data_IF_457828879961
#
_entry.id   IF_457828879961
#
_cell.length_a   1.000
_cell.length_b   1.000
_cell.length_c   1.000
_cell.angle_alpha   90.00
_cell.angle_beta   90.00
_cell.angle_gamma   90.00
#
_symmetry.space_group_name_H-M   'P 1'
#
loop_
_entity.id
_entity.type
_entity.pdbx_description
1 polymer ?
#
# COMPACT_ATOMS: atom_id res chain seq x y z
N UNK A 1 -1.71 -11.11 16.38
CA UNK A 1 -0.52 -11.51 16.90
C UNK A 1 0.15 -12.12 16.79
N UNK A 2 0.33 -12.97 16.05
CA UNK A 2 1.05 -14.36 15.06
C UNK A 2 2.22 -13.00 15.10
N UNK A 3 2.19 -11.60 14.01
CA UNK A 3 3.26 -11.21 13.68
C UNK A 3 3.64 -10.29 14.26
N UNK A 4 3.41 -9.72 15.47
CA UNK A 4 3.80 -8.75 16.59
C UNK A 4 3.90 -7.45 16.21
N UNK A 5 2.32 -7.68 15.45
CA UNK A 5 1.90 -6.05 15.39
C UNK A 5 2.66 -5.07 13.86
N UNK A 6 3.38 -6.42 13.10
CA UNK A 6 4.10 -6.28 11.88
C UNK A 6 3.13 -6.45 10.58
N UNK A 7 1.69 -7.05 10.73
CA UNK A 7 1.14 -6.99 9.56
C UNK A 7 0.34 -5.75 9.04
N UNK A 8 0.31 -5.72 7.45
CA UNK A 8 -0.23 -4.36 7.01
C UNK A 8 -1.87 -4.90 6.07
N UNK A 9 -2.55 -4.35 5.45
CA UNK A 9 -3.79 -4.41 5.12
C UNK A 9 -3.32 -3.55 3.50
N UNK A 10 -3.19 -4.37 2.82
CA UNK A 10 -2.98 -4.07 1.72
C UNK A 10 -4.14 -4.31 0.83
N UNK A 11 -4.66 -2.99 0.21
CA UNK A 11 -6.00 -3.14 -0.36
C UNK A 11 -5.67 -2.54 -2.21
N UNK A 12 -6.55 -2.54 -3.23
CA UNK A 12 -7.14 -1.74 -4.14
C UNK A 12 -7.85 -2.36 -5.05
N UNK A 13 -8.07 -1.47 -6.09
CA UNK A 13 -9.31 -1.67 -6.78
C UNK A 13 -9.57 -2.92 -7.51
N UNK A 14 -8.47 -3.78 -7.82
CA UNK A 14 -8.41 -4.99 -8.39
C UNK A 14 -7.90 -4.39 -9.77
N UNK A 15 -6.93 -5.05 -10.61
CA UNK A 15 -6.48 -4.71 -12.16
C UNK A 15 -6.53 -6.34 -13.12
N UNK A 16 -6.59 -7.48 -12.40
CA UNK A 16 -6.38 -8.55 -13.19
C UNK A 16 -8.11 -8.99 -13.18
N UNK A 17 -8.32 -8.90 -14.93
CA UNK A 17 -9.54 -9.31 -15.05
C UNK A 17 -9.48 -11.12 -14.78
N UNK A 18 -8.45 -11.28 -15.93
CA UNK A 18 -8.35 -12.75 -16.22
C UNK A 18 -8.38 -13.67 -14.82
N UNK A 19 -7.64 -13.32 -13.74
CA UNK A 19 -7.64 -14.16 -12.92
C UNK A 19 -8.78 -13.86 -11.79
N UNK A 20 -9.61 -12.97 -12.00
CA UNK A 20 -10.67 -12.46 -11.21
C UNK A 20 -11.89 -13.50 -11.36
N UNK A 21 -11.72 -13.98 -12.96
CA UNK A 21 -12.82 -15.10 -13.74
C UNK A 21 -12.43 -16.00 -13.51
N UNK A 22 -10.90 -16.10 -13.13
CA UNK A 22 -10.00 -18.02 -13.34
C UNK A 22 -10.41 -18.26 -11.99
N UNK A 23 -10.52 -17.19 -10.71
CA UNK A 23 -11.06 -17.85 -9.95
C UNK A 23 -12.85 -17.90 -9.15
N UNK A 24 -13.30 -17.31 -10.04
CA UNK A 24 -15.16 -17.11 -10.36
C UNK A 24 -15.83 -15.75 -9.48
N UNK A 25 -14.24 -15.28 -8.98
CA UNK A 25 -15.00 -13.57 -8.57
C UNK A 25 -15.44 -12.81 -9.65
N UNK A 26 -16.65 -11.63 -9.41
CA UNK A 26 -16.97 -11.33 -10.26
C UNK A 26 -15.56 -10.05 -10.55
N UNK A 27 -15.79 -9.17 -11.81
CA UNK A 27 -15.63 -8.37 -11.97
C UNK A 27 -15.95 -6.60 -12.70
N UNK A 28 -16.33 -6.13 -11.88
CA UNK A 28 -17.30 -5.41 -12.13
C UNK A 28 -16.82 -4.14 -12.71
N UNK A 29 -17.25 -2.96 -13.56
CA UNK A 29 -16.60 -1.90 -14.04
C UNK A 29 -15.78 -0.92 -13.11
N UNK A 30 -14.74 -0.19 -13.62
CA UNK A 30 -13.94 0.46 -13.16
C UNK A 30 -14.58 1.30 -11.76
N UNK A 31 -15.29 1.70 -12.16
CA UNK A 31 -16.74 2.69 -10.88
C UNK A 31 -16.63 1.88 -9.83
N UNK A 32 -17.74 0.63 -10.13
CA UNK A 32 -18.43 0.09 -8.92
C UNK A 32 -16.79 -0.37 -8.26
N UNK A 33 -15.71 -1.23 -8.78
CA UNK A 33 -14.58 -1.73 -7.68
C UNK A 33 -14.27 -0.79 -6.86
N UNK A 34 -14.53 0.45 -7.60
CA UNK A 34 -13.85 1.90 -6.21
C UNK A 34 -14.84 2.20 -5.45
N UNK A 35 -15.97 2.44 -5.57
CA UNK A 35 -17.04 1.96 -4.77
C UNK A 35 -16.98 1.22 -3.90
N UNK A 36 -16.82 -0.29 -4.19
CA UNK A 36 -16.57 -1.44 -3.39
C UNK A 36 -15.18 -1.37 -2.61
N UNK A 37 -14.41 -0.60 -3.11
CA UNK A 37 -12.89 -0.36 -2.47
C UNK A 37 -13.14 0.82 -1.27
N UNK A 38 -13.80 1.72 -1.43
CA UNK A 38 -14.33 2.94 -0.23
C UNK A 38 -15.14 2.38 0.63
N UNK A 39 -16.59 1.38 0.26
CA UNK A 39 -16.77 0.88 1.16
C UNK A 39 -16.11 -0.31 1.90
N UNK A 40 -15.51 -1.17 1.39
CA UNK A 40 -14.57 -1.66 2.52
C UNK A 40 -13.39 -1.06 3.29
N UNK A 41 -13.06 0.13 2.55
CA UNK A 41 -12.17 0.95 3.89
C UNK A 41 -13.06 1.07 4.68
N UNK A 42 -14.25 1.67 4.60
CA UNK A 42 -15.51 2.02 5.80
C UNK A 42 -15.58 0.96 6.86
N UNK A 43 -15.85 -0.16 5.70
CA UNK A 43 -16.16 -1.46 6.95
C UNK A 43 -14.39 -1.65 7.91
N UNK A 44 -13.35 -1.84 7.50
CA UNK A 44 -12.46 -1.92 8.40
C UNK A 44 -12.01 -1.03 8.93
N UNK A 45 -12.26 0.26 8.79
CA UNK A 45 -12.12 0.95 9.89
C UNK A 45 -13.07 1.02 11.01
N UNK A 46 -14.68 0.79 10.53
CA UNK A 46 -15.73 0.51 11.69
C UNK A 46 -15.13 -1.04 12.53
N UNK A 47 -14.61 -2.22 12.23
CA UNK A 47 -14.16 -2.94 12.52
C UNK A 47 -13.22 -2.92 13.49
N UNK A 48 -11.97 -2.19 13.84
CA UNK A 48 -10.91 -1.77 14.07
C UNK A 48 -10.99 -0.92 15.19
N UNK A 49 -11.93 0.20 15.12
CA UNK A 49 -12.06 1.34 16.12
C UNK A 49 -12.62 0.86 17.26
N UNK A 50 -13.55 -0.06 17.43
CA UNK A 50 -14.02 -0.31 18.23
C UNK A 50 -13.22 -1.10 19.49
N UNK A 51 -13.53 -0.84 20.62
CA UNK A 51 -13.14 -1.92 21.47
C UNK A 51 -13.41 -3.51 21.55
N UNK A 52 -12.32 -4.14 22.11
CA UNK A 52 -12.76 -5.98 21.98
C UNK A 52 -14.51 -5.91 22.50
N UNK A 53 -14.80 -6.99 21.72
CA UNK A 53 -16.59 -7.06 21.48
C UNK A 53 -17.36 -5.85 21.15
N UNK A 54 -16.64 -4.78 20.47
CA UNK A 54 -17.69 -3.89 19.85
C UNK A 54 -17.86 -3.94 18.90
N UNK A 55 -19.55 -4.22 18.78
CA UNK A 55 -19.92 -4.53 17.20
C UNK A 55 -20.47 -3.23 16.32
N UNK A 56 -19.95 -2.82 15.24
CA UNK A 56 -20.19 -2.27 14.10
C UNK A 56 -21.13 -2.29 13.45
N UNK A 57 -21.77 -1.73 12.08
CA UNK A 57 -22.45 -1.84 11.04
C UNK A 57 -22.38 -0.88 10.52
N UNK A 58 -22.68 -1.67 8.80
CA UNK A 58 -22.39 -0.64 7.72
C UNK A 58 -23.47 -0.79 6.80
N UNK A 59 -24.08 0.26 6.63
CA UNK A 59 -25.55 -0.10 5.39
C UNK A 59 -24.89 0.47 4.06
N UNK A 60 -23.98 0.23 3.11
CA UNK A 60 -23.54 0.98 1.82
C UNK A 60 -24.44 0.46 0.87
N UNK A 61 -23.85 0.51 -0.47
CA UNK A 61 -24.44 0.19 -1.72
C UNK A 61 -24.02 -1.32 -2.08
N UNK A 62 -22.73 -1.24 -2.05
CA UNK A 62 -22.44 -2.66 -2.07
C UNK A 62 -22.02 -3.39 -1.30
N UNK A 63 -22.28 -3.59 0.16
CA UNK A 63 -21.99 -4.22 0.88
C UNK A 63 -22.86 -3.68 2.63
N UNK A 64 -23.53 -4.58 2.96
CA UNK A 64 -24.19 -4.32 4.02
C UNK A 64 -23.91 -5.27 5.52
N UNK A 65 -23.58 -5.01 6.37
CA UNK A 65 -23.37 -5.76 7.33
C UNK A 65 -23.50 -5.15 8.51
N UNK A 66 -24.29 -6.29 9.79
CA UNK A 66 -25.40 -5.84 10.33
C UNK A 66 -24.39 -5.91 12.12
N UNK A 67 -23.54 -6.87 11.51
CA UNK A 67 -22.66 -7.09 12.48
C UNK A 67 -21.14 -6.90 12.18
N UNK A 68 -20.29 -6.32 12.20
CA UNK A 68 -18.80 -5.63 11.75
C UNK A 68 -18.15 -6.02 13.12
N UNK A 69 -17.74 -7.56 13.71
CA UNK A 69 -17.16 -7.79 14.86
C UNK A 69 -15.46 -8.39 14.63
N UNK A 70 -14.50 -7.12 15.51
CA UNK A 70 -13.00 -8.24 15.27
C UNK A 70 -12.72 -8.51 16.63
N UNK A 71 -12.16 -8.88 17.17
CA UNK A 71 -11.85 -10.17 18.60
C UNK A 71 -11.39 -11.40 18.38
N UNK A 72 -9.84 -11.28 18.42
CA UNK A 72 -9.33 -10.37 19.62
C UNK A 72 -8.85 -9.32 18.92
N UNK A 73 -9.22 -7.81 18.77
CA UNK A 73 -8.73 -6.67 18.21
C UNK A 73 -6.88 -6.73 18.07
N UNK A 74 -6.12 -5.94 17.13
CA UNK A 74 -4.89 -6.24 16.58
C UNK A 74 -4.19 -5.32 17.92
N UNK A 75 -2.88 -5.94 17.95
CA UNK A 75 -1.96 -5.02 18.46
C UNK A 75 -1.50 -3.92 18.24
N UNK A 76 -1.36 -3.32 17.04
CA UNK A 76 -0.99 -2.37 16.30
C UNK A 76 -2.17 -0.93 16.78
N UNK A 77 -1.48 -0.13 17.06
CA UNK A 77 -3.17 1.13 17.69
C UNK A 77 -2.54 2.52 15.95
N UNK A 78 -3.40 2.92 16.18
CA UNK A 78 -4.88 2.65 16.65
C UNK A 78 -5.48 1.38 15.71
N UNK A 79 -4.89 0.51 14.81
CA UNK A 79 -5.31 -0.26 13.85
C UNK A 79 -4.10 -0.88 13.45
N UNK A 80 -4.66 -2.27 12.45
CA UNK A 80 -3.72 -2.69 11.34
C UNK A 80 -3.40 -1.54 10.61
N UNK A 81 -2.05 -0.88 9.99
CA UNK A 81 -2.04 -0.01 9.22
C UNK A 81 -2.58 -0.83 7.80
N UNK A 82 -3.34 0.35 7.17
CA UNK A 82 -3.49 0.11 5.47
C UNK A 82 -2.63 0.91 4.34
N UNK A 83 -2.47 -0.13 3.32
CA UNK A 83 -1.84 0.48 2.23
C UNK A 83 -2.93 0.08 1.08
N UNK A 84 -2.79 1.37 0.18
CA UNK A 84 -3.76 1.09 -0.86
C UNK A 84 -2.57 1.30 -1.99
N UNK A 85 -2.87 0.94 -2.90
CA UNK A 85 -2.03 0.36 -4.44
C UNK A 85 -2.74 0.97 -5.09
N UNK A 86 -1.87 1.85 -5.94
CA UNK A 86 -2.18 2.10 -7.40
C UNK A 86 -2.15 3.89 -7.57
N UNK A 87 -1.86 4.23 -9.01
CA UNK A 87 -1.90 5.70 -8.97
C UNK A 87 -2.55 6.32 -9.84
N UNK A 88 -3.83 6.21 -9.34
CA UNK A 88 -4.97 6.61 -10.13
C UNK A 88 -5.33 8.00 -9.11
N UNK A 89 -4.90 9.36 -9.92
CA UNK A 89 -5.11 10.50 -9.14
C UNK A 89 -6.04 11.15 -8.44
N UNK A 90 -7.36 10.74 -9.09
CA UNK A 90 -9.08 11.57 -8.73
C UNK A 90 -9.34 10.34 -7.89
N UNK A 91 -9.41 9.48 -7.72
CA UNK A 91 -9.75 8.16 -7.09
C UNK A 91 -9.19 7.68 -6.00
N UNK A 92 -7.70 7.07 -6.54
CA UNK A 92 -6.60 6.18 -5.85
C UNK A 92 -5.58 7.21 -4.88
N UNK A 93 -5.44 8.11 -4.50
CA UNK A 93 -4.59 9.31 -4.17
C UNK A 93 -5.47 9.38 -3.19
N UNK A 94 -6.94 10.13 -3.69
CA UNK A 94 -8.25 10.47 -3.15
C UNK A 94 -8.52 9.62 -1.60
N UNK A 95 -8.36 8.26 -1.83
CA UNK A 95 -8.94 7.20 -1.03
C UNK A 95 -7.66 7.10 -0.10
N UNK A 96 -6.31 7.30 -0.63
CA UNK A 96 -5.41 7.23 0.37
C UNK A 96 -5.33 8.48 1.21
N UNK A 97 -5.27 9.92 0.97
CA UNK A 97 -5.33 10.47 1.58
C UNK A 97 -7.11 10.57 3.06
N UNK A 98 -7.72 10.05 2.34
CA UNK A 98 -8.45 9.87 3.36
C UNK A 98 -8.82 8.45 3.83
N UNK A 99 -8.18 7.38 4.21
CA UNK A 99 -8.54 5.69 4.45
C UNK A 99 -7.12 5.18 5.31
N UNK A 100 -5.70 5.96 4.57
CA UNK A 100 -4.33 4.87 4.31
C UNK A 100 -3.81 5.35 5.14
N UNK A 101 -3.08 4.91 5.10
CA UNK A 101 -1.48 4.89 6.47
C UNK A 101 -0.25 4.87 5.27
N UNK A 102 -0.26 4.08 4.50
CA UNK A 102 0.53 4.13 2.96
C UNK A 102 -0.09 3.98 1.93
N UNK A 103 0.63 4.78 0.72
CA UNK A 103 0.59 5.12 -0.43
C UNK A 103 1.15 3.70 -1.37
N UNK A 104 0.95 2.56 -2.28
CA UNK A 104 2.16 2.57 -3.07
C UNK A 104 1.69 2.52 -4.70
N UNK A 105 2.54 3.23 -5.15
CA UNK A 105 2.78 3.90 -6.38
C UNK A 105 3.90 3.33 -7.29
N UNK A 106 3.64 3.19 -8.55
CA UNK A 106 4.25 2.68 -9.55
C UNK A 106 4.96 3.97 -10.67
N UNK A 107 6.12 4.14 -11.07
CA UNK A 107 6.72 5.02 -12.04
C UNK A 107 8.37 5.40 -11.66
N UNK A 108 8.39 6.13 -12.32
CA UNK A 108 9.91 6.60 -12.57
C UNK A 108 9.89 7.53 -11.28
N UNK A 109 11.44 8.20 -10.61
CA UNK A 109 11.13 9.81 -9.90
C UNK A 109 10.42 10.90 -10.41
N UNK A 110 9.91 11.05 -11.47
CA UNK A 110 9.86 12.29 -12.26
C UNK A 110 7.69 12.11 -11.77
N UNK A 111 7.92 11.03 -12.08
CA UNK A 111 6.55 10.50 -12.11
C UNK A 111 5.97 10.59 -10.27
N UNK A 112 6.70 9.93 -9.38
CA UNK A 112 6.84 9.80 -8.19
C UNK A 112 6.72 11.22 -7.65
N UNK A 113 7.00 11.88 -8.16
CA UNK A 113 7.28 13.41 -7.73
C UNK A 113 6.14 13.79 -7.91
N UNK A 114 5.48 14.14 -9.05
CA UNK A 114 4.21 14.33 -9.69
C UNK A 114 2.84 13.50 -8.67
N UNK A 115 3.10 12.30 -8.90
CA UNK A 115 1.70 11.60 -7.59
C UNK A 115 2.00 11.65 -6.13
N UNK A 116 2.88 11.72 -5.64
CA UNK A 116 3.51 12.48 -4.68
C UNK A 116 2.69 13.89 -3.76
N UNK A 117 2.88 14.91 -5.06
CA UNK A 117 2.06 16.46 -4.98
C UNK A 117 1.14 16.54 -5.35
N UNK A 118 0.22 15.29 -5.80
CA UNK A 118 -1.43 14.90 -6.09
C UNK A 118 -1.77 14.38 -4.89
N UNK A 119 -1.29 13.34 -3.97
CA UNK A 119 -1.83 13.18 -2.56
C UNK A 119 -1.11 14.06 -1.93
N UNK A 120 -0.63 14.80 -1.70
CA UNK A 120 -0.76 16.55 -0.74
C UNK A 120 -2.05 17.03 -0.82
N UNK A 121 -2.04 17.67 -2.15
CA UNK A 121 -3.24 18.37 -2.44
C UNK A 121 -4.55 17.86 -2.11
N UNK A 122 -4.65 16.01 -1.76
CA UNK A 122 -5.63 15.71 -1.89
C UNK A 122 -5.53 15.71 -0.07
N UNK A 123 -4.44 15.68 0.98
CA UNK A 123 -4.34 15.28 2.40
C UNK A 123 -5.02 17.28 2.58
N UNK A 124 -4.32 18.01 2.01
CA UNK A 124 -5.02 19.58 2.40
C UNK A 124 -6.61 19.73 2.36
N UNK A 125 -6.69 18.86 0.94
CA UNK A 125 -8.75 18.97 1.23
C UNK A 125 -9.29 18.53 2.22
N UNK A 126 -8.44 17.68 2.52
CA UNK A 126 -9.19 16.55 3.99
C UNK A 126 -8.78 17.13 4.75
N UNK A 127 -7.95 17.87 5.30
CA UNK A 127 -7.37 18.39 6.64
C UNK A 127 -6.17 17.44 7.28
N UNK A 128 -6.04 16.29 6.35
CA UNK A 128 -4.65 15.67 7.07
C UNK A 128 -3.21 15.81 6.64
N UNK A 129 -2.00 15.52 7.64
CA UNK A 129 -1.27 15.61 7.36
C UNK A 129 -0.14 14.98 6.48
N UNK A 130 0.66 15.61 5.25
CA UNK A 130 0.48 14.56 4.34
C UNK A 130 1.90 13.69 5.12
N UNK A 131 2.50 13.69 6.12
CA UNK A 131 3.83 13.51 6.47
C UNK A 131 3.29 12.05 7.65
N UNK A 132 1.53 11.95 7.92
CA UNK A 132 1.09 10.73 8.23
C UNK A 132 1.10 9.71 7.39
N UNK A 133 1.34 9.58 6.08
CA UNK A 133 1.33 9.08 5.05
C UNK A 133 2.71 8.31 4.21
N UNK A 134 2.62 6.69 4.88
CA UNK A 134 4.12 6.79 4.05
C UNK A 134 3.91 6.09 2.49
N UNK A 135 4.65 6.59 1.92
CA UNK A 135 5.13 6.59 0.64
C UNK A 135 6.11 5.56 0.22
N UNK A 136 5.51 4.46 -0.32
CA UNK A 136 6.28 3.35 -1.04
C UNK A 136 5.67 3.37 -2.46
N UNK A 137 7.02 2.99 -3.04
CA UNK A 137 7.16 2.17 -4.84
C UNK A 137 6.97 0.85 -4.94
N UNK A 138 6.75 0.44 -5.90
CA UNK A 138 6.88 -1.16 -6.22
C UNK A 138 8.01 -0.76 -7.14
N UNK A 139 9.13 -1.94 -6.81
CA UNK A 139 10.21 -1.86 -8.36
C UNK A 139 10.37 -3.27 -8.78
N UNK A 140 10.95 -3.91 -9.75
CA UNK A 140 11.70 -4.49 -9.82
C UNK A 140 13.50 -4.73 -9.92
N UNK A 141 14.17 -5.78 -9.13
CA UNK A 141 15.42 -6.40 -9.50
C UNK A 141 15.49 -7.45 -9.74
N UNK A 142 16.93 -7.35 -11.17
CA UNK A 142 16.99 -8.61 -11.89
C UNK A 142 18.67 -9.15 -11.07
N UNK A 143 18.90 -9.52 -10.02
CA UNK A 143 19.68 -9.97 -9.56
C UNK A 143 21.04 -10.50 -10.31
N UNK A 144 20.46 -11.27 -11.45
CA UNK A 144 21.80 -11.81 -12.52
C UNK A 144 22.53 -10.39 -13.52
N UNK A 145 22.02 -9.09 -13.46
CA UNK A 145 21.93 -7.98 -14.31
C UNK A 145 22.18 -6.53 -13.55
N UNK A 146 21.23 -6.46 -12.47
CA UNK A 146 22.06 -5.42 -11.63
C UNK A 146 23.11 -5.63 -11.15
N UNK A 147 23.79 -4.39 -10.74
CA UNK A 147 24.79 -4.57 -9.87
C UNK A 147 24.92 -3.64 -8.72
N UNK A 148 25.01 -3.60 -7.35
CA UNK A 148 24.42 -3.22 -6.29
C UNK A 148 25.06 -1.79 -6.50
N UNK A 149 25.78 -1.27 -7.41
CA UNK A 149 25.87 0.50 -7.15
C UNK A 149 25.09 0.83 -8.22
N UNK A 150 24.82 0.30 -9.38
CA UNK A 150 23.31 0.64 -10.00
C UNK A 150 21.86 -0.15 -9.36
N UNK A 151 21.87 -0.14 -8.44
CA UNK A 151 20.51 -0.24 -7.40
C UNK A 151 20.62 0.68 -6.25
N UNK A 152 21.54 1.12 -5.54
CA UNK A 152 21.73 2.08 -5.04
C UNK A 152 21.72 3.42 -5.71
N UNK A 153 21.93 3.80 -6.54
CA UNK A 153 21.61 4.87 -7.84
C UNK A 153 20.02 4.76 -7.56
N UNK A 154 19.93 3.90 -8.34
CA UNK A 154 18.16 3.83 -8.49
C UNK A 154 17.25 3.49 -7.76
N UNK A 155 17.42 3.52 -6.37
CA UNK A 155 16.91 3.41 -5.39
C UNK A 155 16.50 4.62 -4.92
N UNK A 156 18.21 5.16 -4.70
CA UNK A 156 18.51 6.71 -4.13
C UNK A 156 17.95 7.80 -4.67
N UNK A 157 18.13 7.45 -6.09
CA UNK A 157 16.89 8.45 -6.74
C UNK A 157 15.21 8.59 -6.62
N UNK A 158 14.81 6.82 -6.12
CA UNK A 158 13.37 7.23 -5.96
C UNK A 158 13.35 7.86 -4.54
N UNK A 159 14.30 7.61 -3.61
CA UNK A 159 14.30 8.40 -2.71
C UNK A 159 14.37 10.12 -2.49
N UNK A 160 15.10 10.25 -3.28
CA UNK A 160 15.14 11.86 -3.61
C UNK A 160 13.48 12.27 -3.96
N UNK A 161 12.86 11.64 -4.79
CA UNK A 161 11.98 11.65 -5.78
C UNK A 161 10.61 11.69 -4.44
N UNK A 162 10.89 11.08 -3.25
CA UNK A 162 10.45 11.48 -2.34
C UNK A 162 9.60 9.76 -1.30
N UNK A 163 9.95 8.58 -1.87
CA UNK A 163 9.69 7.67 -1.22
C UNK A 163 10.38 7.30 -0.45
N UNK A 164 9.70 6.50 0.87
CA UNK A 164 10.34 6.21 1.90
C UNK A 164 10.58 4.87 2.20
N UNK A 165 10.02 3.92 1.26
CA UNK A 165 10.05 2.78 1.34
C UNK A 165 9.75 2.27 -0.05
N UNK A 166 10.90 1.42 -0.28
CA UNK A 166 11.16 0.73 -1.60
C UNK A 166 10.38 -1.24 -1.60
N UNK A 167 9.57 -1.44 -1.87
CA UNK A 167 9.22 -2.89 -2.82
C UNK A 167 9.44 -3.18 -3.46
N UNK A 168 10.15 -4.25 -3.32
CA UNK A 168 10.35 -5.16 -5.06
C UNK A 168 10.51 -6.36 -5.12
N UNK A 169 10.15 -6.77 -6.12
CA UNK A 169 10.34 -8.12 -6.79
C UNK A 169 11.65 -8.18 -7.57
N UNK A 170 12.34 -9.63 -6.93
CA UNK A 170 13.54 -10.08 -7.23
C UNK A 170 13.22 -11.61 -8.39
N UNK A 171 14.10 -11.27 -9.50
CA UNK A 171 14.60 -11.78 -10.48
C UNK A 171 15.79 -12.29 -10.15
N UNK A 172 16.15 -13.72 -10.47
CA UNK A 172 17.55 -14.95 -9.70
C UNK A 172 17.57 -14.91 -8.59
N UNK A 173 16.17 -15.34 -8.06
CA UNK A 173 16.62 -15.46 -6.63
C UNK A 173 16.97 -17.30 -6.44
N UNK A 174 16.95 -17.85 -7.41
CA UNK A 174 17.66 -19.50 -7.54
C UNK A 174 18.66 -19.62 -6.31
N UNK A 175 19.35 -18.50 -5.86
CA UNK A 175 20.57 -18.80 -4.93
C UNK A 175 20.76 -17.20 -4.23
N UNK A 176 20.27 -18.02 -2.28
CA UNK A 176 20.13 -17.04 -1.37
C UNK A 176 21.29 -15.84 -1.69
N UNK A 177 22.74 -15.93 -2.41
CA UNK A 177 23.76 -15.34 -1.91
C UNK A 177 23.65 -14.15 -2.61
N UNK A 178 22.65 -13.66 -3.24
CA UNK A 178 22.57 -12.21 -4.28
C UNK A 178 21.19 -11.58 -3.29
N UNK A 179 20.56 -12.16 -2.48
CA UNK A 179 19.95 -11.45 -1.11
C UNK A 179 21.15 -11.43 -0.30
N UNK A 180 21.91 -12.05 0.10
CA UNK A 180 22.95 -11.73 1.20
C UNK A 180 24.03 -10.07 0.40
N UNK A 181 24.11 -10.59 -0.83
CA UNK A 181 24.87 -9.12 -1.21
C UNK A 181 24.31 -8.26 -1.16
N UNK A 182 22.57 -7.90 -1.63
CA UNK A 182 22.11 -7.12 -1.27
C UNK A 182 22.13 -6.29 0.25
N UNK A 183 22.05 -7.21 1.29
CA UNK A 183 21.92 -6.86 2.40
C UNK A 183 23.21 -6.22 2.82
N UNK A 184 24.16 -6.72 2.35
CA UNK A 184 25.61 -6.16 2.71
C UNK A 184 26.48 -5.11 2.01
N UNK A 185 25.81 -4.71 0.95
CA UNK A 185 26.06 -3.65 0.02
C UNK A 185 25.56 -2.37 -0.58
N UNK A 186 24.02 -2.80 -0.81
CA UNK A 186 23.06 -2.19 -1.00
C UNK A 186 22.65 -1.42 0.28
N UNK A 187 21.62 -2.52 0.89
CA UNK A 187 20.79 -1.75 1.92
C UNK A 187 21.22 -0.95 3.15
N UNK A 188 22.50 -1.22 3.38
CA UNK A 188 23.82 -0.10 4.40
C UNK A 188 23.78 1.60 3.51
N UNK A 189 23.56 1.21 2.39
CA UNK A 189 23.97 3.08 1.74
C UNK A 189 22.53 3.46 1.62
N UNK A 190 21.96 2.94 2.16
CA UNK A 190 20.07 3.73 1.67
C UNK A 190 19.42 3.89 2.61
N UNK A 191 20.22 3.46 4.15
CA UNK A 191 19.40 3.90 5.23
C UNK A 191 19.49 5.10 5.54
N UNK A 192 20.28 5.74 4.84
CA UNK A 192 20.56 7.22 5.31
C UNK A 192 20.59 8.15 4.00
N UNK A 193 19.56 8.17 3.02
CA UNK A 193 19.10 9.04 2.07
C UNK A 193 17.43 9.30 2.52
#
# INVERSE_FOLDING_TARGET
MLSGGRAWFGIGAAWNEEESRGLGFPFPPLRERFEMLEETLQMAHAMWSGGSGTQGRHEGKHFTAIRLLNSPQSISRPRIPIMIGGGGERKTLRLVAQYADASNVFGDPDTLRHKYAVLREHCERVGRPYQEIERSVLKSADLERDTPSQLVDRWGALAEAGAQHVIFSVRGVNDTSRLEQLSAEVFPQLRHV
#
